data_IF_632830484944
#
_entry.id   IF_632830484944
#
_cell.length_a   1.000
_cell.length_b   1.000
_cell.length_c   1.000
_cell.angle_alpha   90.00
_cell.angle_beta   90.00
_cell.angle_gamma   90.00
#
_symmetry.space_group_name_H-M   'P 1'
#
loop_
_entity.id
_entity.type
_entity.pdbx_description
1 polymer ?
#
# COMPACT_ATOMS: atom_id res chain seq x y z
N UNK A 1 8.48 -6.50 20.72
CA UNK A 1 7.32 -6.67 19.95
C UNK A 1 7.19 -6.10 18.07
N UNK A 2 7.26 -7.52 17.24
CA UNK A 2 7.34 -5.95 16.01
C UNK A 2 5.95 -6.27 15.57
N UNK A 3 5.85 -5.05 15.11
CA UNK A 3 4.31 -4.85 14.73
C UNK A 3 4.11 -5.16 12.98
N UNK A 4 5.34 -5.46 12.42
CA UNK A 4 5.09 -5.82 11.24
C UNK A 4 3.40 -6.35 10.57
N UNK A 5 3.06 -5.62 9.56
CA UNK A 5 1.89 -6.02 9.16
C UNK A 5 2.79 -6.84 7.55
N UNK A 6 2.81 -5.76 6.77
CA UNK A 6 3.42 -6.48 5.26
C UNK A 6 4.25 -5.54 4.98
N UNK A 7 5.15 -6.66 3.64
CA UNK A 7 6.44 -5.51 3.37
C UNK A 7 6.77 -5.97 1.60
N UNK A 8 7.08 -4.65 1.09
CA UNK A 8 6.88 -4.89 -0.38
C UNK A 8 8.37 -4.92 -0.85
N UNK A 9 8.40 -6.27 -1.64
CA UNK A 9 10.11 -6.23 -2.07
C UNK A 9 10.43 -6.31 -3.74
N UNK A 10 11.66 -6.39 -3.57
CA UNK A 10 11.77 -6.73 -5.05
C UNK A 10 12.49 -7.69 -5.60
N UNK A 11 13.16 -9.08 -6.43
CA UNK A 11 13.56 -9.91 -6.82
C UNK A 11 13.83 -9.75 -8.07
N UNK A 12 15.53 -9.64 -8.72
CA UNK A 12 15.93 -9.55 -9.30
C UNK A 12 16.67 -10.93 -9.83
N UNK A 13 15.73 -11.14 -10.68
CA UNK A 13 16.71 -13.15 -11.49
C UNK A 13 16.85 -12.79 -12.72
N UNK A 14 18.05 -13.86 -12.85
CA UNK A 14 18.91 -13.96 -14.15
C UNK A 14 18.46 -15.33 -14.76
N UNK A 15 17.90 -15.10 -16.12
CA UNK A 15 18.29 -16.65 -16.79
C UNK A 15 19.35 -16.86 -17.43
N UNK A 16 19.19 -18.38 -17.19
CA UNK A 16 20.35 -18.68 -17.90
C UNK A 16 20.44 -19.03 -19.56
N UNK A 17 18.30 -19.56 -19.54
CA UNK A 17 18.06 -20.24 -20.55
C UNK A 17 17.52 -19.12 -21.40
N UNK A 18 17.10 -17.83 -21.25
CA UNK A 18 16.94 -16.44 -22.36
C UNK A 18 17.71 -15.38 -22.08
N UNK A 19 18.66 -15.52 -21.11
CA UNK A 19 19.88 -14.63 -21.19
C UNK A 19 19.53 -13.08 -20.26
N UNK A 20 18.22 -13.10 -20.12
CA UNK A 20 17.56 -12.06 -19.41
C UNK A 20 17.39 -11.88 -17.99
N UNK A 21 17.41 -10.43 -17.77
CA UNK A 21 16.69 -10.68 -16.36
C UNK A 21 15.80 -9.81 -15.62
N UNK A 22 15.02 -10.89 -15.29
CA UNK A 22 13.68 -10.43 -14.87
C UNK A 22 13.72 -9.58 -13.18
N UNK A 23 13.04 -8.72 -13.03
CA UNK A 23 12.25 -8.30 -11.84
C UNK A 23 10.98 -8.55 -11.50
N UNK A 24 10.94 -9.16 -9.99
CA UNK A 24 9.64 -9.33 -9.32
C UNK A 24 9.67 -8.61 -8.30
N UNK A 25 7.96 -7.67 -8.38
CA UNK A 25 8.56 -7.26 -7.39
C UNK A 25 6.43 -7.96 -6.47
N UNK A 26 6.70 -8.37 -4.87
CA UNK A 26 6.09 -8.69 -4.36
C UNK A 26 5.78 -8.36 -2.87
N UNK A 27 4.11 -8.52 -2.39
CA UNK A 27 4.18 -8.19 -1.02
C UNK A 27 4.22 -9.59 -0.61
N UNK A 28 4.80 -9.59 1.02
CA UNK A 28 5.04 -10.36 2.23
C UNK A 28 4.44 -9.80 3.27
N UNK A 29 3.16 -11.19 3.55
CA UNK A 29 2.81 -10.66 4.90
C UNK A 29 3.46 -11.70 5.92
N UNK A 30 3.51 -10.85 7.34
CA UNK A 30 4.14 -11.63 8.43
C UNK A 30 3.29 -12.49 9.29
N UNK A 31 3.55 -13.77 9.73
CA UNK A 31 2.66 -14.41 10.47
C UNK A 31 2.38 -13.79 12.08
N UNK A 32 2.97 -13.06 12.51
CA UNK A 32 2.55 -12.38 13.40
C UNK A 32 1.84 -10.94 13.45
N UNK A 33 1.73 -10.59 12.31
CA UNK A 33 0.12 -9.75 12.09
C UNK A 33 -0.62 -10.33 12.30
N UNK A 34 -0.96 -11.56 11.97
CA UNK A 34 -2.19 -12.48 12.13
C UNK A 34 -2.10 -13.48 13.42
N UNK A 35 -1.74 -13.37 13.73
CA UNK A 35 -1.79 -14.35 15.62
C UNK A 35 -1.57 -12.98 16.57
N UNK A 36 -1.25 -11.61 16.29
CA UNK A 36 -1.47 -11.24 17.21
C UNK A 36 -3.02 -10.34 17.09
N UNK A 37 -3.43 -10.47 15.99
CA UNK A 37 -4.96 -10.16 16.09
C UNK A 37 -5.47 -8.58 15.11
N UNK A 38 -4.41 -8.40 14.74
CA UNK A 38 -4.10 -7.17 13.84
C UNK A 38 -4.98 -7.48 12.47
N UNK A 39 -4.74 -8.58 11.88
CA UNK A 39 -5.47 -8.91 10.45
C UNK A 39 -6.88 -9.16 10.67
N UNK A 40 -7.39 -9.36 11.93
CA UNK A 40 -8.46 -10.10 12.12
C UNK A 40 -9.26 -8.34 12.55
N UNK A 41 -8.04 -7.57 13.05
CA UNK A 41 -9.12 -6.33 13.87
C UNK A 41 -9.12 -5.07 12.38
N UNK A 42 -8.26 -4.96 11.23
CA UNK A 42 -8.23 -4.45 10.11
C UNK A 42 -9.40 -4.92 9.16
N UNK A 43 -10.08 -5.56 9.20
CA UNK A 43 -10.78 -6.66 8.32
C UNK A 43 -10.60 -6.84 6.78
N UNK A 44 -11.01 -7.70 5.97
CA UNK A 44 -10.92 -7.67 5.11
C UNK A 44 -11.13 -6.23 4.06
N UNK A 45 -11.77 -5.62 3.56
CA UNK A 45 -11.99 -4.43 3.29
C UNK A 45 -10.81 -3.92 3.67
N UNK A 46 -10.58 -3.11 4.29
CA UNK A 46 -9.34 -2.35 4.42
C UNK A 46 -7.95 -2.84 4.67
N UNK A 47 -8.04 -4.25 4.68
CA UNK A 47 -6.83 -4.86 4.53
C UNK A 47 -6.27 -4.95 2.96
N UNK A 48 -7.48 -5.49 2.09
CA UNK A 48 -7.39 -5.07 0.74
C UNK A 48 -7.27 -3.27 -0.18
N UNK A 49 -7.65 -2.94 0.56
CA UNK A 49 -7.26 -1.54 0.00
C UNK A 49 -6.14 -0.90 0.33
N UNK A 50 -5.71 -1.58 1.78
CA UNK A 50 -4.46 -1.46 1.72
C UNK A 50 -2.94 -2.12 1.05
N UNK A 51 -3.45 -3.31 0.62
CA UNK A 51 -2.94 -4.44 -0.25
C UNK A 51 -2.83 -3.56 -1.79
N UNK A 52 -4.01 -2.91 -2.48
CA UNK A 52 -3.58 -2.24 -3.34
C UNK A 52 -2.96 -0.58 -3.43
N UNK A 53 -3.08 -0.28 -2.19
CA UNK A 53 -2.47 1.05 -2.43
C UNK A 53 -0.94 0.47 -2.05
N UNK A 54 -0.48 -0.35 -1.58
CA UNK A 54 1.02 -0.67 -1.40
C UNK A 54 1.71 -1.51 -2.83
N UNK A 55 0.83 -2.30 -3.94
CA UNK A 55 0.82 -2.23 -5.31
C UNK A 55 1.40 -1.08 -6.00
N UNK A 56 0.87 0.01 -5.66
CA UNK A 56 1.27 1.54 -6.38
C UNK A 56 2.63 2.37 -5.42
N UNK A 57 2.85 1.51 -4.28
CA UNK A 57 3.50 2.68 -3.81
C UNK A 57 5.35 2.71 -4.54
N UNK A 58 5.92 3.59 -4.72
CA UNK A 58 7.38 3.83 -4.87
C UNK A 58 8.26 3.55 -3.08
N UNK A 59 9.83 4.20 -3.90
CA UNK A 59 10.76 3.86 -2.86
C UNK A 59 10.64 4.37 -1.38
N UNK A 60 9.26 5.62 -1.72
CA UNK A 60 9.52 6.71 -0.49
C UNK A 60 8.27 6.52 0.33
N UNK A 61 7.39 4.83 0.17
CA UNK A 61 6.60 4.66 0.67
C UNK A 61 4.97 5.38 0.50
N UNK A 62 4.78 6.28 -1.16
CA UNK A 62 3.84 7.07 -1.62
C UNK A 62 3.56 6.20 -3.13
N UNK A 63 2.30 6.68 -2.91
CA UNK A 63 1.44 6.64 -4.84
C UNK A 63 0.93 7.39 -4.96
N UNK A 64 0.54 7.54 -6.29
CA UNK A 64 -0.67 8.73 -6.41
C UNK A 64 -1.43 7.53 -7.48
N UNK A 65 -2.40 6.82 -7.14
CA UNK A 65 -3.47 6.35 -8.11
C UNK A 65 -4.48 6.73 -8.36
N UNK A 66 -5.18 7.39 -9.17
CA UNK A 66 -6.43 7.89 -9.38
C UNK A 66 -7.65 6.93 -8.52
N UNK A 67 -8.58 7.68 -8.19
CA UNK A 67 -9.62 7.09 -7.74
C UNK A 67 -10.34 6.00 -8.67
N UNK A 68 -10.31 5.73 -9.68
CA UNK A 68 -10.46 4.88 -10.89
C UNK A 68 -9.68 3.99 -10.80
N UNK A 69 -8.28 4.43 -10.92
CA UNK A 69 -7.31 3.22 -10.54
C UNK A 69 -6.80 1.80 -9.59
N UNK A 70 -7.88 2.96 -8.25
CA UNK A 70 -8.13 1.62 -7.03
C UNK A 70 -9.54 1.50 -6.54
N UNK A 71 -10.41 1.72 -7.92
CA UNK A 71 -11.20 1.01 -7.76
C UNK A 71 -11.43 -0.31 -9.18
N UNK A 72 -11.18 -0.35 -9.89
CA UNK A 72 -10.53 -0.75 -10.72
C UNK A 72 -9.86 -2.23 -9.99
N UNK A 73 -8.70 -1.84 -9.25
CA UNK A 73 -8.15 -2.88 -8.77
C UNK A 73 -8.47 -3.48 -7.59
N UNK A 74 -9.36 -2.89 -6.74
CA UNK A 74 -10.37 -3.39 -6.16
C UNK A 74 -11.57 -3.92 -6.54
N UNK A 75 -12.10 -3.91 -7.87
CA UNK A 75 -13.13 -4.39 -8.36
C UNK A 75 -14.55 -3.46 -7.99
N UNK A 76 -14.62 -2.98 -7.77
CA UNK A 76 -15.92 -2.37 -7.28
C UNK A 76 -16.08 -0.74 -7.68
N UNK A 77 -17.04 -0.10 -7.73
CA UNK A 77 -17.72 1.29 -8.30
C UNK A 77 -16.38 2.72 -7.61
N UNK A 78 -16.60 3.70 -7.89
CA UNK A 78 -15.50 4.58 -7.58
C UNK A 78 -16.27 5.35 -6.09
N UNK A 79 -17.39 5.20 -5.74
CA UNK A 79 -17.57 5.59 -4.79
C UNK A 79 -17.31 4.58 -3.73
N UNK A 80 -17.58 3.74 -3.63
CA UNK A 80 -17.61 2.30 -2.47
C UNK A 80 -15.92 2.30 -2.67
N UNK A 81 -15.06 2.60 -3.90
CA UNK A 81 -13.48 3.11 -3.23
C UNK A 81 -12.82 4.15 -2.64
N UNK A 82 -13.94 5.03 -2.19
CA UNK A 82 -13.86 6.25 -1.93
C UNK A 82 -13.90 5.81 -0.66
N UNK A 83 -15.32 5.16 -0.05
CA UNK A 83 -15.80 4.83 1.17
C UNK A 83 -14.53 3.70 1.94
N UNK A 84 -13.95 2.81 1.42
CA UNK A 84 -12.98 2.41 1.63
C UNK A 84 -11.75 2.89 2.09
N UNK A 85 -10.94 3.81 1.34
CA UNK A 85 -10.25 4.33 1.40
C UNK A 85 -10.07 5.63 2.87
N UNK A 86 -11.62 6.00 2.92
CA UNK A 86 -12.19 6.81 4.13
C UNK A 86 -11.75 6.41 5.19
N UNK A 87 -12.32 4.92 5.18
CA UNK A 87 -12.33 3.38 6.17
C UNK A 87 -11.33 3.56 6.82
N UNK A 88 -9.81 2.87 5.77
CA UNK A 88 -9.02 2.84 6.30
C UNK A 88 -7.98 4.18 6.85
N UNK A 89 -8.68 5.46 6.31
CA UNK A 89 -7.82 6.65 6.77
C UNK A 89 -7.96 6.78 8.04
N UNK A 90 -9.08 6.60 8.78
CA UNK A 90 -9.54 6.74 10.11
C UNK A 90 -9.22 5.42 11.03
N UNK A 91 -8.90 4.42 10.48
CA UNK A 91 -8.36 3.07 11.31
C UNK A 91 -7.02 3.56 12.01
N UNK A 92 -7.20 2.68 13.28
CA UNK A 92 -6.12 3.23 13.93
C UNK A 92 -5.48 1.55 14.31
N UNK A 93 -4.81 1.02 14.80
CA UNK A 93 -4.37 -0.06 15.34
C UNK A 93 -3.44 0.46 16.25
N UNK A 94 -3.85 -0.04 17.98
CA UNK A 94 -3.20 0.50 18.89
C UNK A 94 -3.08 2.45 18.64
N UNK A 95 -3.94 2.88 18.32
CA UNK A 95 -3.75 4.22 18.54
C UNK A 95 -3.12 5.15 16.88
N UNK A 96 -1.77 4.17 16.24
CA UNK A 96 -1.47 4.80 15.32
C UNK A 96 -2.37 4.63 14.11
N UNK A 97 -1.91 5.69 12.95
CA UNK A 97 -2.87 5.14 11.66
C UNK A 97 -1.83 4.34 10.48
N UNK A 98 -2.72 3.79 9.44
CA UNK A 98 -1.51 2.89 8.81
C UNK A 98 -1.36 3.68 7.47
N UNK A 99 -1.94 4.98 7.30
CA UNK A 99 -1.86 5.75 6.00
C UNK A 99 -2.44 7.13 6.05
N UNK A 100 -1.36 7.91 5.99
CA UNK A 100 -2.06 9.27 5.26
C UNK A 100 -2.41 9.68 4.23
N UNK A 101 -3.20 10.76 3.95
CA UNK A 101 -3.35 10.69 2.84
C UNK A 101 -3.55 12.48 2.58
N UNK A 102 -3.16 13.35 1.63
CA UNK A 102 -2.39 14.18 1.46
C UNK A 102 -3.33 15.03 0.11
N UNK A 103 -3.83 16.27 0.22
CA UNK A 103 -4.04 16.53 -1.79
C UNK A 103 -4.04 18.13 -1.26
N UNK A 104 -3.31 18.08 -2.97
CA UNK A 104 -2.82 19.29 -3.20
C UNK A 104 -3.33 20.61 -3.65
N UNK A 105 -3.19 21.46 -3.81
CA UNK A 105 -4.16 22.52 -5.02
C UNK A 105 -3.29 22.90 -5.85
N UNK A 106 -3.43 23.28 -6.72
CA UNK A 106 -2.38 23.82 -8.07
C UNK A 106 -2.58 25.45 -7.60
N UNK A 107 -1.56 26.65 -7.54
CA UNK A 107 -1.83 27.79 -7.05
C UNK A 107 -2.18 28.46 -7.91
N UNK A 108 -1.90 27.83 -9.12
CA UNK A 108 -2.53 29.03 -10.34
C UNK A 108 -4.04 28.68 -10.70
N UNK A 109 -4.13 27.30 -10.66
CA UNK A 109 -5.92 27.29 -11.23
C UNK A 109 -6.72 27.02 -9.89
N UNK A 110 -6.46 26.68 -8.85
CA UNK A 110 -6.73 26.19 -7.66
C UNK A 110 -7.42 24.85 -7.51
N UNK A 111 -7.22 24.22 -9.05
CA UNK A 111 -7.57 22.78 -8.79
C UNK A 111 -7.08 22.31 -7.83
N UNK A 112 -7.49 21.00 -7.59
CA UNK A 112 -7.06 19.46 -6.82
C UNK A 112 -5.69 18.79 -7.74
N UNK A 113 -4.97 19.19 -7.25
CA UNK A 113 -3.72 18.21 -7.88
C UNK A 113 -3.89 16.70 -7.37
N UNK A 114 -2.71 16.04 -7.66
CA UNK A 114 -3.08 14.75 -7.56
C UNK A 114 -2.54 14.40 -5.66
N UNK A 115 -4.05 13.45 -5.37
CA UNK A 115 -3.91 12.88 -4.36
C UNK A 115 -2.13 11.77 -3.67
N UNK A 116 -2.05 12.32 -2.49
CA UNK A 116 -0.96 11.64 -2.47
C UNK A 116 -1.30 10.75 -1.59
N UNK A 117 -0.62 8.90 -1.28
CA UNK A 117 -1.14 8.07 -0.27
C UNK A 117 0.09 7.44 0.34
N UNK A 118 0.18 7.81 1.43
CA UNK A 118 1.61 7.43 2.12
C UNK A 118 1.30 6.48 3.46
N UNK A 119 2.05 5.39 3.06
CA UNK A 119 2.02 4.14 4.32
C UNK A 119 2.91 4.22 5.15
N UNK A 120 2.29 4.56 6.39
CA UNK A 120 3.15 5.11 7.58
C UNK A 120 3.58 3.88 8.56
N UNK A 121 4.90 4.28 9.10
CA UNK A 121 5.16 2.89 9.67
C UNK A 121 5.20 2.16 10.38
N UNK A 122 3.64 1.98 11.24
CA UNK A 122 3.42 1.23 11.89
C UNK A 122 2.81 0.08 11.17
N UNK A 123 2.37 0.05 9.83
CA UNK A 123 2.06 -0.84 8.99
C UNK A 123 3.90 -1.81 8.61
N UNK A 124 4.96 -0.83 9.00
CA UNK A 124 6.30 -1.92 8.81
C UNK A 124 6.30 -2.21 7.22
N UNK A 125 5.74 -1.31 6.70
CA UNK A 125 6.08 -1.54 5.19
C UNK A 125 7.48 -1.51 4.49
N UNK A 126 8.09 -2.01 3.86
CA UNK A 126 9.43 -2.28 3.51
C UNK A 126 9.08 -1.65 1.91
N UNK A 127 9.75 -0.87 1.53
CA UNK A 127 9.85 -0.69 0.17
C UNK A 127 11.12 -0.74 -0.56
N UNK A 128 10.43 -1.78 -1.56
CA UNK A 128 11.86 -2.58 -2.17
C UNK A 128 12.81 -2.42 -1.72
N UNK A 129 13.24 -3.41 -0.79
CA UNK A 129 13.93 -3.98 0.07
C UNK A 129 15.32 -4.62 -0.57
N UNK A 130 15.04 -4.45 -1.89
CA UNK A 130 16.32 -5.14 -2.92
C UNK A 130 16.61 -6.83 -3.05
N UNK A 131 17.23 -6.94 -3.37
CA UNK A 131 17.74 -8.35 -3.59
C UNK A 131 18.63 -8.69 -2.25
N UNK A 132 17.90 -9.63 -1.27
CA UNK A 132 18.20 -10.07 -0.20
C UNK A 132 19.41 -11.70 -0.28
N UNK A 133 20.83 -11.36 -0.72
CA UNK A 133 21.27 -12.75 -1.48
C UNK A 133 21.61 -13.87 -0.02
#
# INVERSE_FOLDING_TARGET
>A
MNNNLMSVESQTEYSITSGQTETRIFIKFYVDAVRSGMVADIGPERLQTLIVLASYMNEKGECYPTQEMIAKSLGISRESATRRIRSLRKYKWKGRSLIEVKRTRDPQTQAWANTIYTILPVSNLVIFDGDRK
#
